data_IF_947229779287
#
_entry.id   IF_947229779287
#
_cell.length_a   1.000
_cell.length_b   1.000
_cell.length_c   1.000
_cell.angle_alpha   90.00
_cell.angle_beta   90.00
_cell.angle_gamma   90.00
#
_symmetry.space_group_name_H-M   'P 1'
#
loop_
_entity.id
_entity.type
_entity.pdbx_description
1 polymer ?
#
# COMPACT_ATOMS: atom_id res chain seq x y z
N UNK A 1 -16.35 -7.00 10.88
CA UNK A 1 -14.64 -7.64 10.79
C UNK A 1 -14.15 -6.56 10.81
N UNK A 2 -13.06 -6.60 11.13
CA UNK A 2 -11.88 -5.23 10.69
C UNK A 2 -10.31 -6.08 10.61
N UNK A 3 -9.99 -4.54 9.28
CA UNK A 3 -8.64 -5.68 8.56
C UNK A 3 -7.46 -4.89 9.15
N UNK A 4 -7.11 -4.64 9.43
CA UNK A 4 -5.27 -3.78 9.87
C UNK A 4 -3.87 -4.23 8.25
N UNK A 5 -4.64 -3.22 7.62
CA UNK A 5 -3.15 -2.98 6.51
C UNK A 5 -1.73 -2.39 7.00
N UNK A 6 -0.63 -3.51 7.23
CA UNK A 6 0.30 -2.96 7.68
C UNK A 6 1.43 -2.70 5.53
N UNK A 7 1.43 -1.33 5.29
CA UNK A 7 2.41 -1.40 4.32
C UNK A 7 3.36 -0.25 4.46
N UNK A 8 4.42 -0.29 3.58
CA UNK A 8 4.79 1.21 3.33
C UNK A 8 5.34 1.50 1.71
N UNK A 9 6.18 2.21 1.01
CA UNK A 9 5.97 3.79 0.80
C UNK A 9 7.56 3.64 -0.24
N UNK A 10 7.44 3.46 -1.21
CA UNK A 10 8.72 3.76 -2.25
C UNK A 10 9.49 4.71 -1.52
N UNK A 11 9.31 6.09 -0.80
CA UNK A 11 9.83 6.85 -0.28
C UNK A 11 9.35 7.42 0.78
N UNK A 12 10.03 7.56 1.95
CA UNK A 12 9.55 8.77 3.19
C UNK A 12 8.78 10.12 3.12
N UNK A 13 10.15 10.56 2.04
CA UNK A 13 9.44 11.64 1.43
C UNK A 13 8.31 12.25 0.34
N UNK A 14 7.67 11.37 0.45
CA UNK A 14 6.35 11.04 -1.01
C UNK A 14 4.91 11.91 -0.20
N UNK A 15 4.63 12.99 -0.94
CA UNK A 15 3.81 13.95 -0.69
C UNK A 15 2.19 12.67 -0.91
N UNK A 16 2.14 11.95 -1.12
CA UNK A 16 1.19 11.10 -1.39
C UNK A 16 0.89 10.29 -0.02
N UNK A 17 1.67 10.20 0.88
CA UNK A 17 1.83 9.52 1.82
C UNK A 17 0.73 10.33 3.18
N UNK A 18 -0.15 11.53 2.67
CA UNK A 18 -0.93 12.14 3.57
C UNK A 18 -2.02 11.54 3.08
N UNK A 19 -2.65 11.33 2.29
CA UNK A 19 -3.68 10.80 1.49
C UNK A 19 -4.01 9.09 1.42
N UNK A 20 -3.13 8.93 1.31
CA UNK A 20 -3.11 7.24 0.83
C UNK A 20 -3.60 6.77 1.37
N UNK A 21 -3.14 6.51 2.84
CA UNK A 21 -3.97 5.90 4.06
C UNK A 21 -5.36 5.75 4.23
N UNK A 22 -6.23 6.98 3.93
CA UNK A 22 -7.55 6.99 3.71
C UNK A 22 -8.03 6.79 2.76
N UNK A 23 -7.53 6.75 1.12
CA UNK A 23 -7.80 6.11 0.40
C UNK A 23 -8.05 4.60 0.41
N UNK A 24 -6.88 4.09 0.91
CA UNK A 24 -6.88 2.68 0.92
C UNK A 24 -7.53 1.71 1.47
N UNK A 25 -8.21 2.81 2.91
CA UNK A 25 -9.27 2.63 3.93
C UNK A 25 -10.27 2.43 3.39
N UNK A 26 -10.91 2.91 2.71
CA UNK A 26 -12.03 3.50 1.95
C UNK A 26 -11.81 2.30 0.72
N UNK A 27 -11.37 1.97 -0.26
CA UNK A 27 -10.78 1.09 -0.82
C UNK A 27 -11.25 -0.58 -0.59
N UNK A 28 -10.37 -0.46 0.85
CA UNK A 28 -10.86 -1.80 1.45
C UNK A 28 -12.05 -2.35 2.04
N UNK A 29 -12.82 -1.11 2.72
CA UNK A 29 -14.02 -0.96 3.21
C UNK A 29 -14.91 -1.78 1.69
N UNK A 30 -15.00 -0.50 0.48
CA UNK A 30 -15.68 -0.68 -0.46
C UNK A 30 -15.53 -2.41 -0.86
N UNK A 31 -14.13 -3.07 -0.80
CA UNK A 31 -14.40 -4.09 -1.65
C UNK A 31 -14.41 -5.09 -0.66
N UNK A 32 -14.20 -5.12 0.24
CA UNK A 32 -14.68 -6.52 1.39
C UNK A 32 -15.83 -6.35 2.27
N UNK A 33 -17.23 -6.82 1.65
CA UNK A 33 -18.65 -6.36 2.45
C UNK A 33 -18.84 -6.97 3.73
N UNK A 34 -18.10 -7.60 4.19
CA UNK A 34 -17.94 -8.14 5.65
C UNK A 34 -17.14 -7.27 6.70
N UNK A 35 -16.44 -6.26 5.96
CA UNK A 35 -15.56 -5.10 6.96
C UNK A 35 -16.55 -4.65 7.29
N UNK A 36 -16.24 -3.73 8.47
CA UNK A 36 -17.22 -2.85 9.32
C UNK A 36 -15.63 -2.07 9.24
N UNK A 37 -14.86 -1.97 9.38
CA UNK A 37 -13.79 -1.11 9.94
C UNK A 37 -12.31 -1.47 9.16
N UNK A 38 -11.37 -0.64 8.28
CA UNK A 38 -10.49 -0.44 8.09
C UNK A 38 -9.33 0.22 8.70
N UNK A 39 -8.21 -0.39 9.15
CA UNK A 39 -6.68 0.47 9.29
C UNK A 39 -5.66 0.73 8.64
N UNK A 40 -5.09 1.36 8.05
CA UNK A 40 -3.55 1.21 7.54
C UNK A 40 -2.47 1.93 8.56
N UNK A 41 -1.64 1.58 8.53
CA UNK A 41 -0.44 1.53 9.41
C UNK A 41 0.74 1.44 8.11
N UNK A 42 1.28 2.94 8.15
CA UNK A 42 2.31 2.97 7.12
C UNK A 42 3.94 2.46 8.34
N UNK A 43 4.56 1.34 7.84
CA UNK A 43 5.92 1.14 8.55
C UNK A 43 6.81 1.62 7.20
N UNK A 44 8.31 1.62 7.49
CA UNK A 44 9.13 1.63 6.80
C UNK A 44 10.50 0.73 7.32
N UNK A 45 10.51 -0.05 7.89
CA UNK A 45 10.78 -1.71 8.44
C UNK A 45 9.94 -2.74 8.14
N UNK A 46 10.62 -3.21 6.89
CA UNK A 46 12.32 -3.54 6.26
C UNK A 46 11.81 -2.26 5.20
N UNK A 47 12.47 -1.57 4.79
CA UNK A 47 12.75 -0.35 3.26
C UNK A 47 11.76 -1.17 2.84
N UNK A 48 11.66 -0.25 1.47
CA UNK A 48 10.92 -0.57 0.07
C UNK A 48 12.27 -0.63 -1.04
N UNK A 49 12.49 -1.49 -1.72
CA UNK A 49 13.25 -1.91 -2.93
C UNK A 49 12.72 -2.21 -4.02
N UNK A 50 13.50 -2.00 -5.27
CA UNK A 50 12.76 -2.32 -6.33
C UNK A 50 12.51 -3.67 -6.66
N UNK A 51 13.28 -4.86 -5.83
CA UNK A 51 13.26 -6.20 -5.72
C UNK A 51 11.72 -6.48 -5.54
N UNK A 52 11.33 -5.78 -4.67
CA UNK A 52 9.86 -5.95 -3.98
C UNK A 52 8.82 -5.76 -5.06
N UNK A 53 8.94 -5.28 -6.25
CA UNK A 53 8.21 -4.98 -7.66
C UNK A 53 7.90 -6.85 -8.04
N UNK A 54 6.35 -6.91 -8.69
CA UNK A 54 6.10 -8.07 -9.28
C UNK A 54 7.11 -7.95 -10.63
N UNK A 55 7.45 -9.28 -11.70
CA UNK A 55 8.04 -9.34 -12.92
C UNK A 55 7.15 -8.55 -13.71
N UNK A 56 6.28 -8.50 -13.58
CA UNK A 56 4.95 -7.94 -14.47
C UNK A 56 4.98 -6.28 -14.50
N UNK A 57 5.17 -5.67 -13.20
CA UNK A 57 5.54 -4.47 -13.04
C UNK A 57 6.91 -3.86 -13.37
N UNK A 58 8.03 -4.60 -13.44
CA UNK A 58 9.37 -4.35 -13.84
C UNK A 58 9.28 -4.49 -14.82
N UNK A 59 8.52 -5.09 -15.79
CA UNK A 59 8.30 -5.04 -17.35
C UNK A 59 7.86 -4.10 -18.47
N UNK A 60 6.74 -3.74 -17.31
CA UNK A 60 5.91 -2.02 -17.42
C UNK A 60 6.96 -0.97 -17.72
N UNK A 61 7.42 -1.25 -16.80
CA UNK A 61 8.60 0.23 -16.21
C UNK A 61 9.66 -0.13 -17.52
N UNK A 62 10.16 -1.07 -17.81
CA UNK A 62 11.36 -1.52 -18.95
C UNK A 62 12.15 -1.44 -17.64
N UNK A 63 12.26 -2.05 -16.71
CA UNK A 63 13.38 -2.92 -15.72
C UNK A 63 14.38 -3.95 -15.95
N UNK A 64 13.58 -4.66 -17.29
CA UNK A 64 13.86 -5.88 -17.59
C UNK A 64 14.92 -6.27 -18.86
#
# INVERSE_FOLDING_TARGET
KKALVTMTLTSPACPVAGSLPGEIQRKVLDGVEELSDSQVDITWDPPWTVDRMSEAAKLQLGMM
#
